data_IF_890887572204
#
_entry.id   IF_890887572204
#
_cell.length_a   1.000
_cell.length_b   1.000
_cell.length_c   1.000
_cell.angle_alpha   90.00
_cell.angle_beta   90.00
_cell.angle_gamma   90.00
#
_symmetry.space_group_name_H-M   'P 1'
#
loop_
_entity.id
_entity.type
_entity.pdbx_description
1 polymer ?
#
# COMPACT_ATOMS: atom_id res chain seq x y z
N UNK A 1 23.52 -16.34 -13.63
CA UNK A 1 23.82 -15.80 -12.35
C UNK A 1 22.53 -14.37 -11.98
N UNK A 2 21.79 -14.64 -11.39
CA UNK A 2 20.72 -13.63 -10.84
C UNK A 2 21.54 -12.60 -9.42
N UNK A 3 20.61 -11.74 -9.56
CA UNK A 3 20.91 -10.44 -8.28
C UNK A 3 20.22 -9.91 -7.71
N UNK A 4 19.85 -9.86 -6.62
CA UNK A 4 18.52 -9.14 -6.03
C UNK A 4 18.84 -7.66 -5.44
N UNK A 5 18.25 -6.60 -6.08
CA UNK A 5 18.51 -5.32 -6.12
C UNK A 5 18.10 -4.74 -4.75
N UNK A 6 16.17 -5.36 -4.75
CA UNK A 6 15.32 -4.34 -3.39
C UNK A 6 14.14 -5.55 -3.44
N UNK A 7 13.75 -5.23 -2.24
CA UNK A 7 12.35 -5.78 -1.29
C UNK A 7 10.94 -5.52 -1.56
N UNK A 8 10.83 -4.23 -1.90
CA UNK A 8 9.72 -3.19 -1.95
C UNK A 8 9.11 -3.62 -3.30
N UNK A 9 8.02 -2.92 -2.79
CA UNK A 9 6.83 -3.25 -3.63
C UNK A 9 6.78 -2.25 -4.94
N UNK A 10 6.72 -2.38 -6.24
CA UNK A 10 6.83 -1.00 -7.31
C UNK A 10 5.38 -0.06 -7.21
N UNK A 11 5.43 0.83 -6.12
CA UNK A 11 4.19 1.75 -6.46
C UNK A 11 3.57 2.29 -7.25
N UNK A 12 2.19 2.31 -7.49
CA UNK A 12 1.78 3.30 -8.86
C UNK A 12 1.36 1.84 -9.81
N UNK A 13 1.47 3.11 -11.00
CA UNK A 13 1.56 1.92 -12.34
C UNK A 13 2.36 1.54 -12.32
N UNK A 14 2.67 0.42 -12.94
CA UNK A 14 3.64 -0.43 -13.70
C UNK A 14 3.56 -0.94 -14.84
N UNK A 15 3.65 -0.64 -16.22
CA UNK A 15 3.48 -1.77 -17.19
C UNK A 15 3.72 -2.99 -17.40
N UNK A 16 2.85 -4.07 -17.39
CA UNK A 16 2.99 -5.24 -17.79
C UNK A 16 3.29 -5.78 -19.20
N UNK A 17 2.74 -6.79 -19.42
CA UNK A 17 2.70 -7.31 -20.71
C UNK A 17 1.70 -6.95 -21.21
N UNK A 18 1.69 -7.67 -22.80
CA UNK A 18 -0.03 -7.15 -23.28
C UNK A 18 -0.51 -6.31 -23.05
N UNK A 19 0.37 -4.86 -23.17
CA UNK A 19 -0.63 -3.45 -22.76
C UNK A 19 -1.27 -3.24 -21.63
N UNK A 20 -0.84 -4.42 -21.04
CA UNK A 20 -1.63 -4.27 -18.94
C UNK A 20 -0.79 -3.05 -18.36
N UNK A 21 -1.39 -3.16 -17.72
CA UNK A 21 -0.93 -2.03 -16.29
C UNK A 21 -1.00 -2.72 -15.11
N UNK A 22 0.27 -2.50 -14.13
CA UNK A 22 -0.40 -3.19 -12.59
C UNK A 22 -0.33 -1.52 -12.00
N UNK A 23 -1.44 -1.45 -10.79
CA UNK A 23 -1.49 -0.23 -10.12
C UNK A 23 -1.34 -1.03 -7.96
N UNK A 24 0.30 -0.68 -7.99
CA UNK A 24 0.10 -0.87 -6.59
C UNK A 24 -0.22 -0.29 -5.64
N UNK A 25 -0.85 -0.71 -4.82
CA UNK A 25 -2.20 0.51 -4.11
C UNK A 25 -1.19 0.09 -2.58
N UNK A 26 -0.42 0.99 -2.01
CA UNK A 26 0.10 1.37 -0.57
C UNK A 26 -0.89 0.89 0.61
N UNK A 27 -1.16 0.35 1.49
CA UNK A 27 -2.15 0.31 2.56
C UNK A 27 -1.24 -0.12 3.83
N UNK A 28 -1.50 0.85 4.90
CA UNK A 28 -0.78 0.85 5.90
C UNK A 28 -1.00 -0.76 6.65
N UNK A 29 0.13 -1.57 7.34
CA UNK A 29 -0.41 -2.54 7.84
C UNK A 29 -1.24 -3.54 6.65
N UNK A 30 -1.41 -3.56 5.37
CA UNK A 30 -2.73 -4.37 4.92
C UNK A 30 -3.96 -3.96 5.65
N UNK A 31 -4.33 -3.32 6.46
CA UNK A 31 -5.69 -3.41 7.23
C UNK A 31 -6.35 -2.55 6.56
N UNK A 32 -7.48 -3.31 5.78
CA UNK A 32 -8.54 -2.70 4.72
C UNK A 32 -9.58 -2.59 5.19
N UNK A 33 -9.86 -1.10 5.94
CA UNK A 33 -11.02 -0.75 6.47
C UNK A 33 -11.68 0.35 6.55
N UNK A 34 -12.77 0.82 6.64
CA UNK A 34 -13.51 2.08 6.50
C UNK A 34 -13.84 2.56 7.84
N UNK A 35 -13.03 3.92 7.85
CA UNK A 35 -13.15 4.63 9.18
C UNK A 35 -13.50 5.87 8.73
N UNK A 36 -13.76 7.28 9.33
CA UNK A 36 -14.18 8.31 9.34
C UNK A 36 -13.65 9.48 8.26
N UNK A 37 -12.07 8.67 8.09
CA UNK A 37 -11.51 9.83 7.31
C UNK A 37 -11.20 8.84 5.52
N UNK A 38 -11.52 7.78 5.46
CA UNK A 38 -11.05 6.84 4.38
C UNK A 38 -11.90 5.62 4.45
N UNK A 39 -12.50 5.12 3.23
CA UNK A 39 -13.13 4.23 2.68
C UNK A 39 -12.55 2.91 2.17
N UNK A 40 -11.52 2.59 2.60
CA UNK A 40 -10.70 1.78 2.02
C UNK A 40 -11.23 0.27 1.43
N UNK A 41 -12.26 -0.38 2.12
CA UNK A 41 -13.09 -1.73 1.71
C UNK A 41 -14.09 -1.06 0.89
N UNK A 42 -14.37 -0.56 0.87
CA UNK A 42 -15.53 0.59 0.33
C UNK A 42 -14.93 0.48 -1.52
N UNK A 43 -13.49 1.29 -1.40
CA UNK A 43 -12.85 1.48 -2.55
C UNK A 43 -12.77 0.50 -3.54
N UNK A 44 -11.98 -0.54 -2.28
CA UNK A 44 -11.80 -1.89 -3.17
C UNK A 44 -12.91 -2.38 -3.82
N UNK A 45 -14.18 -2.24 -3.20
CA UNK A 45 -14.89 -3.27 -3.70
C UNK A 45 -15.97 -2.48 -4.79
N UNK A 46 -16.05 -1.49 -4.86
CA UNK A 46 -15.80 -0.57 -6.36
C UNK A 46 -14.91 -0.56 -7.49
N UNK A 47 -13.79 -1.03 -7.06
CA UNK A 47 -12.75 -1.21 -8.07
C UNK A 47 -13.26 -2.70 -8.27
N UNK A 48 -13.29 -3.84 -7.71
CA UNK A 48 -13.44 -5.23 -7.71
C UNK A 48 -14.47 -5.49 -8.76
N UNK A 49 -15.76 -4.46 -8.57
CA UNK A 49 -16.78 -4.60 -9.90
C UNK A 49 -16.30 -4.15 -11.11
N UNK A 50 -15.75 -3.50 -11.31
CA UNK A 50 -15.25 -3.05 -12.38
C UNK A 50 -13.92 -3.87 -13.14
N UNK A 51 -13.21 -3.90 -12.28
CA UNK A 51 -12.35 -4.71 -13.07
C UNK A 51 -11.91 -6.37 -13.29
N UNK A 52 -11.58 -6.13 -14.25
CA UNK A 52 -11.48 -7.31 -15.61
C UNK A 52 -10.27 -8.02 -14.98
N UNK A 53 -9.27 -7.80 -14.64
CA UNK A 53 -7.96 -8.97 -13.97
C UNK A 53 -8.37 -8.90 -12.61
N UNK A 54 -7.30 -9.40 -11.86
CA UNK A 54 -6.95 -9.83 -10.70
C UNK A 54 -6.55 -8.92 -9.63
N UNK A 55 -6.54 -9.19 -8.46
CA UNK A 55 -5.81 -8.63 -7.12
C UNK A 55 -5.06 -9.31 -6.77
N UNK A 56 -3.71 -8.98 -6.74
CA UNK A 56 -2.11 -9.52 -5.96
C UNK A 56 -2.08 -9.20 -4.74
N UNK A 57 -2.28 -9.60 -3.67
CA UNK A 57 -1.79 -9.23 -2.53
C UNK A 57 0.07 -9.77 -2.68
N UNK A 58 1.04 -8.28 -2.25
CA UNK A 58 1.99 -8.76 -1.87
C UNK A 58 2.79 -9.12 -0.70
N UNK A 59 3.70 -9.37 -0.46
CA UNK A 59 4.49 -9.67 -0.07
C UNK A 59 4.64 -8.81 1.49
N UNK A 60 4.45 -6.98 1.22
CA UNK A 60 4.78 -6.21 1.70
C UNK A 60 3.44 -5.95 2.14
N UNK A 61 2.47 -6.63 2.52
CA UNK A 61 0.92 -6.57 2.98
C UNK A 61 0.32 -5.32 1.88
N UNK A 62 0.78 -5.04 0.36
CA UNK A 62 -0.15 -4.05 -0.26
C UNK A 62 -0.67 -5.36 -1.26
N UNK A 63 -1.74 -4.22 -1.42
CA UNK A 63 -2.39 -4.78 -3.08
C UNK A 63 -1.64 -4.21 -4.24
N UNK A 64 -1.70 -5.36 -5.21
CA UNK A 64 -1.80 -4.97 -6.76
C UNK A 64 -2.96 -5.13 -7.59
N UNK A 65 -3.31 -4.14 -7.86
CA UNK A 65 -4.86 -4.22 -9.14
C UNK A 65 -4.39 -4.72 -10.51
N UNK A 66 -4.04 -5.76 -10.94
CA UNK A 66 -3.40 -6.49 -12.04
C UNK A 66 -4.10 -6.52 -13.23
N UNK A 67 -3.45 -6.56 -14.13
CA UNK A 67 -3.72 -6.56 -15.30
C UNK A 67 -4.89 -5.51 -16.15
N UNK A 68 -4.92 -4.37 -15.73
CA UNK A 68 -5.85 -3.23 -16.07
C UNK A 68 -5.03 -2.61 -17.67
N UNK A 69 -6.43 -2.55 -18.37
CA UNK A 69 -5.99 -2.08 -19.97
C UNK A 69 -5.68 -0.91 -20.00
N UNK A 70 -4.92 -0.44 -20.75
CA UNK A 70 -4.90 1.21 -20.61
C UNK A 70 -5.87 1.85 -20.59
N UNK A 71 -7.19 1.55 -21.42
CA UNK A 71 -8.49 2.46 -21.16
C UNK A 71 -8.90 2.21 -19.99
N UNK A 72 -8.59 1.79 -19.42
CA UNK A 72 -9.37 1.66 -17.58
C UNK A 72 -8.76 2.29 -16.89
N UNK A 73 -7.23 2.57 -16.45
CA UNK A 73 -6.20 3.41 -16.32
C UNK A 73 -7.31 4.42 -15.23
N UNK A 74 -7.57 5.46 -15.84
CA UNK A 74 -8.10 6.65 -15.73
C UNK A 74 -9.53 6.46 -14.25
N UNK A 75 -10.18 5.72 -14.64
CA UNK A 75 -11.18 4.87 -14.30
C UNK A 75 -10.83 3.89 -12.44
N UNK A 76 -9.90 3.43 -12.59
CA UNK A 76 -9.34 2.88 -11.41
C UNK A 76 -8.91 3.83 -10.49
N UNK A 77 -7.53 4.66 -11.06
CA UNK A 77 -6.98 5.38 -10.95
C UNK A 77 -7.97 6.92 -10.13
N UNK A 78 -9.25 7.03 -10.37
CA UNK A 78 -10.50 7.89 -10.04
C UNK A 78 -11.09 7.74 -8.40
N UNK A 79 -11.10 5.72 -8.73
CA UNK A 79 -11.67 5.23 -7.61
C UNK A 79 -11.11 5.20 -6.81
N UNK A 80 -9.43 4.61 -6.84
CA UNK A 80 -8.58 4.81 -5.83
C UNK A 80 -8.35 6.11 -5.37
N UNK A 81 -7.78 6.96 -5.84
CA UNK A 81 -8.00 8.45 -4.86
C UNK A 81 -9.29 9.02 -4.70
N UNK A 82 -10.48 8.77 -5.07
CA UNK A 82 -11.83 9.26 -4.44
C UNK A 82 -11.70 8.28 -3.09
N UNK A 83 -11.46 6.85 -2.85
CA UNK A 83 -12.05 6.14 -1.61
C UNK A 83 -10.63 6.33 -0.50
N UNK A 84 -9.18 7.10 -1.01
CA UNK A 84 -7.99 7.17 -0.25
C UNK A 84 -7.47 6.02 -0.35
N UNK A 85 -7.42 5.23 -1.42
CA UNK A 85 -6.25 4.27 -1.70
C UNK A 85 -4.92 4.74 -2.46
N UNK A 86 -5.33 5.86 -2.84
CA UNK A 86 -3.85 6.85 -3.16
C UNK A 86 -3.35 7.70 -2.55
N UNK A 87 -2.31 7.41 -2.13
CA UNK A 87 -1.62 8.63 -1.12
C UNK A 87 -0.94 9.41 -1.34
N UNK A 88 -0.64 10.25 -2.06
CA UNK A 88 0.86 10.83 -2.29
C UNK A 88 1.96 11.05 -1.44
N UNK A 89 1.33 11.55 -0.65
CA UNK A 89 2.15 12.10 0.51
C UNK A 89 2.33 10.95 1.47
N UNK A 90 3.11 9.69 1.47
CA UNK A 90 3.75 8.80 1.94
C UNK A 90 5.10 8.38 1.37
N UNK A 91 5.79 8.35 2.35
CA UNK A 91 7.31 8.66 2.76
C UNK A 91 7.98 7.04 1.96
N UNK A 92 8.94 7.50 1.25
CA UNK A 92 9.90 5.79 0.81
C UNK A 92 9.81 5.05 2.46
N UNK A 93 10.65 5.79 3.76
CA UNK A 93 10.39 4.73 5.04
C UNK A 93 9.56 4.60 5.39
N UNK A 94 8.01 4.74 5.26
CA UNK A 94 6.44 4.27 5.56
C UNK A 94 6.71 3.03 4.75
N UNK A 95 6.88 3.33 2.99
CA UNK A 95 6.21 2.21 2.38
C UNK A 95 7.25 0.84 2.69
N UNK A 96 8.51 1.38 3.00
CA UNK A 96 9.55 0.15 3.75
C UNK A 96 9.16 -0.15 4.90
N UNK A 97 8.06 0.37 5.59
CA UNK A 97 7.77 -0.23 7.22
C UNK A 97 6.91 -1.25 7.14
N UNK A 98 7.06 -2.30 7.98
CA UNK A 98 5.98 -3.23 8.29
C UNK A 98 5.80 -3.54 9.68
N UNK A 99 4.79 -3.96 10.12
CA UNK A 99 4.52 -4.94 11.62
C UNK A 99 3.72 -6.03 11.29
N UNK A 100 3.37 -6.85 12.30
CA UNK A 100 2.60 -8.32 12.38
C UNK A 100 1.87 -7.50 13.14
N UNK A 101 0.50 -8.35 13.14
CA UNK A 101 -0.77 -7.87 13.92
C UNK A 101 -0.89 -7.64 15.17
N UNK A 102 0.11 -8.65 15.76
CA UNK A 102 0.30 -8.23 17.31
C UNK A 102 -1.51 -8.30 18.06
N UNK A 103 -1.65 -7.38 18.97
CA UNK A 103 -2.82 -6.92 19.61
C UNK A 103 -4.18 -6.48 18.95
N UNK A 104 -4.96 -6.67 18.59
CA UNK A 104 -6.19 -7.47 19.57
C UNK A 104 -6.07 -8.99 19.72
N UNK A 105 -5.53 -9.34 18.77
CA UNK A 105 -6.01 -10.77 18.25
C UNK A 105 -4.84 -11.71 18.36
N UNK A 106 -3.78 -11.42 18.13
CA UNK A 106 -2.73 -12.49 18.47
C UNK A 106 -2.27 -12.57 19.83
N UNK A 107 -2.86 -13.89 20.30
CA UNK A 107 -2.48 -14.16 21.31
C UNK A 107 -1.34 -14.68 22.31
N UNK A 108 -0.38 -14.40 21.47
CA UNK A 108 1.03 -14.64 21.51
C UNK A 108 1.54 -12.95 22.09
N UNK A 109 1.25 -12.30 21.72
CA UNK A 109 1.65 -10.82 21.63
C UNK A 109 2.10 -10.84 23.27
N UNK A 110 3.53 -9.90 23.13
CA UNK A 110 4.09 -9.67 23.94
C UNK A 110 4.11 -8.09 24.43
N UNK A 111 4.15 -7.23 23.08
CA UNK A 111 3.84 -5.59 23.04
C UNK A 111 3.47 -5.31 21.63
N UNK A 112 2.99 -4.38 21.09
CA UNK A 112 1.85 -3.24 20.25
C UNK A 112 2.97 -3.61 18.84
N UNK A 113 2.32 -4.27 17.81
CA UNK A 113 2.96 -4.39 16.72
C UNK A 113 2.34 -2.87 15.57
N UNK A 114 1.15 -3.77 14.96
CA UNK A 114 0.55 -3.27 13.80
C UNK A 114 -0.10 -1.69 14.56
N UNK A 115 -0.53 -1.67 15.56
CA UNK A 115 -1.33 0.00 16.18
C UNK A 115 -0.08 0.61 16.61
N UNK A 116 1.20 0.42 16.74
CA UNK A 116 1.81 1.00 17.10
C UNK A 116 2.96 1.72 16.30
N UNK A 117 3.00 0.84 14.65
CA UNK A 117 3.90 1.33 13.65
C UNK A 117 3.54 2.62 13.19
N UNK A 118 2.37 3.01 13.26
CA UNK A 118 2.02 4.25 12.11
C UNK A 118 2.70 5.60 13.32
N UNK A 119 2.90 5.77 14.44
CA UNK A 119 3.06 6.43 15.20
C UNK A 119 4.63 6.75 15.38
N UNK A 120 4.73 5.43 15.57
CA UNK A 120 6.52 5.49 15.57
C UNK A 120 6.78 5.60 14.33
N UNK A 121 6.39 5.14 12.94
CA UNK A 121 7.49 5.44 12.18
C UNK A 121 7.14 6.95 11.67
N UNK A 122 6.10 7.70 12.46
CA UNK A 122 5.91 9.04 11.93
C UNK A 122 7.51 9.81 12.95
N UNK A 123 7.81 9.11 14.27
CA UNK A 123 8.94 9.70 14.50
C UNK A 123 10.55 9.25 14.39
N UNK A 124 10.51 8.22 13.22
CA UNK A 124 11.23 7.97 12.22
C UNK A 124 11.26 9.27 11.34
N UNK A 125 10.46 9.24 10.69
CA UNK A 125 10.57 10.12 9.69
C UNK A 125 10.94 11.72 10.30
N UNK A 126 10.35 11.97 11.28
CA UNK A 126 11.10 12.88 11.57
C UNK A 126 12.89 13.28 12.35
N UNK A 127 13.08 12.41 12.62
CA UNK A 127 14.54 12.24 12.82
C UNK A 127 15.19 12.10 11.18
N UNK A 128 14.62 10.83 10.28
CA UNK A 128 15.52 11.38 9.10
C UNK A 128 15.26 13.05 8.54
N UNK A 129 14.18 13.37 8.79
CA UNK A 129 14.05 14.62 7.96
C UNK A 129 14.74 15.93 9.21
N UNK A 130 15.33 15.86 10.27
CA UNK A 130 16.30 16.47 10.62
C UNK A 130 18.03 16.12 10.36
N UNK A 131 18.28 15.23 9.68
CA UNK A 131 19.40 14.81 9.14
C UNK A 131 19.23 14.37 7.78
N UNK A 132 18.71 15.62 6.75
CA UNK A 132 18.34 15.54 5.62
C UNK A 132 18.32 14.41 5.08
N UNK A 133 17.52 13.22 5.93
CA UNK A 133 17.68 11.54 5.49
C UNK A 133 15.99 11.72 4.30
N UNK A 134 15.10 12.53 4.44
CA UNK A 134 13.54 12.19 4.55
C UNK A 134 13.38 12.06 3.18
N UNK A 135 14.25 11.79 2.07
CA UNK A 135 14.56 11.37 1.26
C UNK A 135 14.81 10.22 0.67
N UNK A 136 15.95 9.73 1.43
CA UNK A 136 16.23 7.96 1.14
C UNK A 136 15.25 6.87 1.87
#
# INVERSE_FOLDING_TARGET
PYSFTERGDRFGWVQGIDNQWHLTLFIENGRIIDDSHRKLKTGMLEIARIHQGDFRITANQNIIIAGVEKKHKATIELLARQYGLINNNITLQRKASMACVAFPTCPLAMAEAERFLPQFVTKVENIMSRHGLGQE
#
